data_IF_840703837490
#
_entry.id   IF_840703837490
#
_cell.length_a   1.000
_cell.length_b   1.000
_cell.length_c   1.000
_cell.angle_alpha   90.00
_cell.angle_beta   90.00
_cell.angle_gamma   90.00
#
_symmetry.space_group_name_H-M   'P 1'
#
loop_
_entity.id
_entity.type
_entity.pdbx_description
1 polymer ?
#
# COMPACT_ATOMS: atom_id res chain seq x y z
N UNK A 1 0.00 11.70 -17.34
CA UNK A 1 0.98 11.50 -16.21
C UNK A 1 -0.46 10.94 -15.45
N UNK A 2 -0.77 9.60 -15.03
CA UNK A 2 -1.70 9.26 -13.80
C UNK A 2 -0.82 8.82 -12.92
N UNK A 3 -1.06 10.06 -12.36
CA UNK A 3 -1.19 9.89 -10.69
C UNK A 3 -1.91 9.42 -9.90
N UNK A 4 -2.09 8.25 -9.96
CA UNK A 4 -3.35 7.02 -9.58
C UNK A 4 -2.72 6.30 -8.65
N UNK A 5 -2.39 6.78 -7.65
CA UNK A 5 -2.16 5.77 -6.09
C UNK A 5 -2.53 6.51 -5.02
N UNK A 6 -2.78 6.07 -4.00
CA UNK A 6 -3.14 6.78 -3.06
C UNK A 6 -2.84 5.94 -2.08
N UNK A 7 -1.80 6.44 -0.78
CA UNK A 7 -1.08 5.83 0.34
C UNK A 7 -1.67 6.10 1.55
N UNK A 8 -2.12 5.37 2.21
CA UNK A 8 -2.57 5.66 3.27
C UNK A 8 -1.32 6.03 4.37
N UNK A 9 -2.05 7.40 5.37
CA UNK A 9 -0.91 8.16 6.16
C UNK A 9 -1.06 6.95 7.56
N UNK A 10 -2.21 6.58 8.01
CA UNK A 10 -2.73 5.75 8.80
C UNK A 10 -1.69 4.34 9.03
N UNK A 11 -1.73 3.73 7.65
CA UNK A 11 -1.46 2.51 7.27
C UNK A 11 -0.39 2.60 6.16
N UNK A 12 1.11 2.78 6.63
CA UNK A 12 2.25 2.63 6.07
C UNK A 12 1.86 1.35 5.24
N UNK A 13 2.38 1.47 4.05
CA UNK A 13 2.82 0.51 2.74
C UNK A 13 1.36 -0.01 2.18
N UNK A 14 -0.16 0.63 3.15
CA UNK A 14 -1.65 0.51 2.01
C UNK A 14 -1.29 1.63 0.98
N UNK A 15 -1.24 0.79 -0.26
CA UNK A 15 -1.30 1.74 -1.62
C UNK A 15 -2.64 1.27 -2.38
N UNK A 16 -3.26 2.32 -3.03
CA UNK A 16 -4.64 1.82 -3.75
C UNK A 16 -4.36 2.75 -5.14
N UNK A 17 -4.62 1.73 -5.93
CA UNK A 17 -4.47 2.26 -7.37
C UNK A 17 -5.79 2.53 -7.86
N UNK A 18 -6.28 3.87 -7.65
CA UNK A 18 -7.55 4.56 -7.95
C UNK A 18 -8.28 4.17 -9.38
N UNK A 19 -7.36 4.34 -10.84
CA UNK A 19 -7.38 3.83 -11.77
C UNK A 19 -7.76 2.45 -11.69
N UNK A 20 -7.40 1.13 -10.89
CA UNK A 20 -7.74 0.11 -10.59
C UNK A 20 -8.74 -0.06 -9.97
N UNK A 21 -9.22 0.57 -8.93
CA UNK A 21 -10.44 0.52 -8.41
C UNK A 21 -11.49 1.15 -8.64
N UNK A 22 -11.08 2.27 -9.62
CA UNK A 22 -11.97 3.03 -11.05
C UNK A 22 -12.52 1.56 -12.16
N UNK A 23 -12.09 0.56 -12.40
CA UNK A 23 -12.09 -0.47 -13.10
C UNK A 23 -12.57 -1.58 -12.52
N UNK A 24 -12.67 -2.12 -11.30
CA UNK A 24 -13.14 -2.93 -10.17
C UNK A 24 -11.50 -4.38 -10.32
N UNK A 25 -10.47 -3.88 -10.89
CA UNK A 25 -9.66 -4.39 -11.26
C UNK A 25 -9.01 -4.90 -10.03
N UNK A 26 -9.47 -6.01 -9.28
CA UNK A 26 -8.47 -6.22 -7.99
C UNK A 26 -7.57 -6.94 -8.19
N UNK A 27 -6.92 -7.86 -8.93
CA UNK A 27 -5.81 -7.75 -9.73
C UNK A 27 -4.42 -6.37 -9.41
N UNK A 28 -5.09 -5.97 -10.13
CA UNK A 28 -4.41 -4.33 -10.59
C UNK A 28 -3.83 -3.52 -9.04
N UNK A 29 -5.21 -3.85 -7.69
CA UNK A 29 -5.60 -2.82 -7.03
C UNK A 29 -4.18 -3.66 -5.73
N UNK A 30 -4.35 -5.08 -5.90
CA UNK A 30 -3.62 -6.51 -5.00
C UNK A 30 -1.67 -6.04 -5.74
N UNK A 31 -1.30 -5.80 -7.07
CA UNK A 31 -0.48 -5.48 -7.54
C UNK A 31 0.48 -4.41 -6.63
N UNK A 32 -0.34 -3.24 -6.93
CA UNK A 32 -0.06 -2.19 -6.34
C UNK A 32 0.13 -2.28 -4.66
N UNK A 33 -0.79 -2.57 -4.04
CA UNK A 33 -1.19 -3.12 -2.92
C UNK A 33 0.84 -4.01 -2.29
N UNK A 34 0.82 -4.72 -3.04
CA UNK A 34 2.93 -5.50 -2.79
C UNK A 34 3.21 -4.52 -2.83
N UNK A 35 3.39 -3.49 -3.66
CA UNK A 35 4.40 -2.83 -4.24
C UNK A 35 4.73 -1.96 -2.46
N UNK A 36 3.58 -1.29 -2.13
CA UNK A 36 3.22 -0.70 -1.08
C UNK A 36 3.84 -1.55 0.56
N UNK A 37 3.85 -2.52 0.64
CA UNK A 37 4.25 -4.18 1.45
C UNK A 37 5.50 -3.86 1.11
N UNK A 38 5.92 -4.07 0.39
CA UNK A 38 7.13 -4.16 0.39
C UNK A 38 8.46 -3.17 0.55
N UNK A 39 7.95 -1.75 0.86
CA UNK A 39 8.33 -0.92 1.49
C UNK A 39 8.92 -0.77 2.83
N UNK A 40 9.98 -0.10 3.05
CA UNK A 40 10.58 -0.42 4.52
C UNK A 40 9.73 0.78 5.03
N UNK A 41 8.80 1.45 4.97
CA UNK A 41 7.61 2.21 6.06
C UNK A 41 6.99 1.51 6.40
N UNK A 42 6.47 0.07 5.59
CA UNK A 42 5.96 -0.78 5.66
C UNK A 42 6.36 -1.48 7.36
N UNK A 43 7.85 -2.23 6.50
CA UNK A 43 8.72 -2.64 7.30
C UNK A 43 8.46 -2.53 8.83
N UNK A 44 8.76 -1.02 9.12
CA UNK A 44 9.28 -0.29 10.17
C UNK A 44 7.55 -0.47 11.27
N UNK A 45 6.75 -0.27 10.33
CA UNK A 45 5.24 -0.40 10.90
C UNK A 45 5.24 -1.29 11.75
N UNK A 46 5.54 -2.52 10.67
CA UNK A 46 5.16 -3.75 12.03
C UNK A 46 5.58 -3.89 12.61
N UNK A 47 7.10 -3.93 12.41
CA UNK A 47 8.04 -3.96 13.67
C UNK A 47 7.32 -3.13 15.01
N UNK A 48 6.97 -2.08 14.64
CA UNK A 48 6.36 -1.00 15.81
C UNK A 48 5.02 -1.67 16.44
N UNK A 49 4.28 -2.64 15.67
CA UNK A 49 3.19 -3.39 16.01
C UNK A 49 3.98 -4.98 16.87
N UNK A 50 4.74 -5.24 16.47
CA UNK A 50 5.38 -6.56 16.90
C UNK A 50 6.30 -6.31 18.49
N UNK A 51 5.92 -4.98 19.46
CA UNK A 51 6.53 -4.96 20.24
C UNK A 51 7.77 -5.40 20.34
N UNK A 52 8.63 -5.56 19.82
CA UNK A 52 10.10 -6.12 19.63
C UNK A 52 10.85 -4.19 19.90
N UNK A 53 11.00 -3.52 21.68
CA UNK A 53 11.82 -2.55 21.83
C UNK A 53 13.42 -3.90 22.16
#
# INVERSE_FOLDING_TARGET
MAMGVICSSVFPGLWLGVSAMLAGNLAAVMAVLKQGLDTDEHQAFVASMTGEF
#
